data_IF_837820339426
#
_entry.id   IF_837820339426
#
_cell.length_a   1.000
_cell.length_b   1.000
_cell.length_c   1.000
_cell.angle_alpha   90.00
_cell.angle_beta   90.00
_cell.angle_gamma   90.00
#
_symmetry.space_group_name_H-M   'P 1'
#
loop_
_entity.id
_entity.type
_entity.pdbx_description
1 polymer ?
#
# COMPACT_ATOMS: atom_id res chain seq x y z
N UNK A 1 -35.51 0.64 -56.19
CA UNK A 1 -35.82 0.57 -54.48
C UNK A 1 -34.60 -0.20 -53.58
N UNK A 2 -34.07 0.86 -53.33
CA UNK A 2 -33.10 0.68 -52.47
C UNK A 2 -33.17 0.53 -51.03
N UNK A 3 -33.52 -0.84 -50.33
CA UNK A 3 -33.86 -0.60 -48.84
C UNK A 3 -32.64 -0.42 -48.11
N UNK A 4 -32.63 0.71 -47.84
CA UNK A 4 -31.98 1.39 -46.82
C UNK A 4 -32.03 0.95 -45.13
N UNK A 5 -31.46 -0.03 -45.06
CA UNK A 5 -31.40 -0.82 -44.01
C UNK A 5 -30.59 0.28 -42.88
N UNK A 6 -31.52 0.74 -41.72
CA UNK A 6 -31.30 1.38 -40.82
C UNK A 6 -30.60 0.36 -39.92
N UNK A 7 -29.59 0.80 -39.70
CA UNK A 7 -28.19 0.17 -39.16
C UNK A 7 -28.77 0.67 -37.37
N UNK A 8 -29.31 -0.36 -36.83
CA UNK A 8 -29.43 -0.01 -35.33
C UNK A 8 -27.99 0.21 -34.82
N UNK A 9 -27.81 1.75 -34.05
CA UNK A 9 -26.50 1.98 -33.57
C UNK A 9 -26.28 0.76 -32.30
N UNK A 10 -24.98 1.02 -31.72
CA UNK A 10 -25.22 0.01 -30.64
C UNK A 10 -25.79 -0.01 -29.40
N UNK A 11 -26.26 -0.46 -28.81
CA UNK A 11 -26.99 -0.86 -27.78
C UNK A 11 -26.33 -0.15 -26.18
N UNK A 12 -26.89 0.72 -25.82
CA UNK A 12 -26.09 1.35 -24.68
C UNK A 12 -25.70 0.45 -23.70
N UNK A 13 -25.81 -0.65 -23.53
CA UNK A 13 -25.29 -1.82 -22.75
C UNK A 13 -23.92 -2.76 -23.48
N UNK A 14 -23.54 -1.85 -24.34
CA UNK A 14 -22.53 -2.57 -25.57
C UNK A 14 -21.36 -1.83 -25.22
N UNK A 15 -21.45 -0.61 -25.27
CA UNK A 15 -20.46 0.46 -24.40
C UNK A 15 -19.96 0.06 -23.41
N UNK A 16 -20.94 0.18 -22.46
CA UNK A 16 -20.57 -0.29 -21.00
C UNK A 16 -19.81 -1.16 -20.51
N UNK A 17 -19.95 -2.29 -20.99
CA UNK A 17 -19.42 -3.79 -21.10
C UNK A 17 -18.11 -3.58 -21.16
N UNK A 18 -17.69 -2.70 -22.42
CA UNK A 18 -16.04 -2.39 -23.10
C UNK A 18 -15.53 -1.16 -22.51
N UNK A 19 -16.12 -0.51 -21.39
CA UNK A 19 -15.83 0.60 -20.60
C UNK A 19 -14.94 -0.25 -19.38
N UNK A 20 -16.14 -1.32 -19.03
CA UNK A 20 -15.47 -1.97 -17.46
C UNK A 20 -14.60 -2.95 -18.01
N UNK A 21 -14.49 -3.69 -19.89
CA UNK A 21 -13.67 -4.51 -19.85
C UNK A 21 -12.03 -4.12 -19.97
N UNK A 22 -12.24 -2.57 -20.35
CA UNK A 22 -10.83 -1.93 -20.80
C UNK A 22 -10.18 -1.56 -19.21
N UNK A 23 -10.98 -1.01 -18.39
CA UNK A 23 -10.59 -0.69 -16.72
C UNK A 23 -10.34 -1.85 -15.61
N UNK A 24 -10.44 -3.18 -16.65
CA UNK A 24 -10.11 -4.69 -15.93
C UNK A 24 -8.90 -4.47 -16.16
N UNK A 25 -8.39 -4.56 -17.53
CA UNK A 25 -7.05 -4.67 -18.01
C UNK A 25 -6.38 -3.50 -17.78
N UNK A 26 -6.32 -2.56 -17.06
CA UNK A 26 -5.69 -1.06 -16.72
C UNK A 26 -5.12 -1.46 -15.41
N UNK A 27 -6.00 -1.91 -14.20
CA UNK A 27 -6.07 -2.45 -12.89
C UNK A 27 -4.94 -3.78 -13.07
N UNK A 28 -5.26 -4.60 -13.56
CA UNK A 28 -4.57 -6.21 -14.13
C UNK A 28 -2.99 -5.30 -14.29
N UNK A 29 -2.59 -4.63 -15.16
CA UNK A 29 -1.42 -3.78 -15.70
C UNK A 29 -0.90 -3.01 -14.41
N UNK A 30 -1.49 -2.37 -13.80
CA UNK A 30 -1.41 -1.84 -12.60
C UNK A 30 -0.54 -2.77 -11.39
N UNK A 31 -1.63 -3.55 -11.19
CA UNK A 31 -0.94 -4.24 -10.47
C UNK A 31 0.50 -5.48 -10.98
N UNK A 32 0.27 -5.38 -12.24
CA UNK A 32 1.74 -6.30 -12.44
C UNK A 32 3.07 -4.95 -11.87
N UNK A 33 2.94 -4.00 -12.73
CA UNK A 33 3.72 -3.08 -11.96
C UNK A 33 3.98 -2.49 -10.67
N UNK A 34 2.79 -3.06 -9.84
CA UNK A 34 3.27 -2.33 -8.29
C UNK A 34 4.21 -4.12 -7.99
N UNK A 35 3.90 -4.97 -8.56
CA UNK A 35 4.20 -6.51 -7.64
C UNK A 35 5.62 -6.16 -8.70
N UNK A 36 5.85 -5.58 -10.07
CA UNK A 36 7.54 -5.53 -10.79
C UNK A 36 8.30 -4.49 -9.70
N UNK A 37 7.63 -3.85 -8.80
CA UNK A 37 8.11 -2.30 -8.64
C UNK A 37 8.47 -3.11 -6.74
N UNK A 38 7.70 -4.06 -6.73
CA UNK A 38 7.99 -4.92 -5.20
C UNK A 38 9.32 -6.02 -5.09
N UNK A 39 9.22 -6.48 -5.97
CA UNK A 39 10.20 -7.21 -6.38
C UNK A 39 11.55 -6.37 -6.54
N UNK A 40 11.53 -5.34 -7.45
CA UNK A 40 12.93 -4.53 -7.47
C UNK A 40 13.33 -3.80 -6.45
N UNK A 41 12.51 -3.35 -5.84
CA UNK A 41 12.62 -3.09 -4.18
C UNK A 41 13.84 -3.87 -3.40
N UNK A 42 12.92 -5.28 -3.18
CA UNK A 42 13.70 -6.33 -2.95
C UNK A 42 15.00 -6.81 -3.32
N UNK A 43 15.29 -6.84 -4.85
CA UNK A 43 16.49 -6.72 -5.24
C UNK A 43 17.37 -5.55 -5.04
N UNK A 44 16.95 -4.58 -4.96
CA UNK A 44 17.96 -3.35 -4.73
C UNK A 44 18.42 -3.49 -3.24
N UNK A 45 17.59 -4.09 -2.06
CA UNK A 45 17.91 -4.21 -0.87
C UNK A 45 18.78 -5.34 -1.23
N UNK A 46 19.01 -6.47 -1.36
CA UNK A 46 19.79 -7.56 -1.06
C UNK A 46 20.77 -7.70 -1.98
N UNK A 47 20.93 -6.66 -2.83
CA UNK A 47 22.20 -6.56 -3.74
C UNK A 47 22.87 -5.75 -3.14
N UNK A 48 22.32 -4.40 -3.02
CA UNK A 48 23.53 -3.15 -1.84
C UNK A 48 24.05 -3.86 -0.85
N UNK A 49 23.02 -4.96 -0.15
CA UNK A 49 23.54 -5.27 1.02
C UNK A 49 24.60 -6.20 0.50
N UNK A 50 24.82 -7.15 -0.01
CA UNK A 50 25.53 -8.03 -0.54
C UNK A 50 26.62 -7.21 -1.25
N UNK A 51 26.75 -5.60 -1.93
CA UNK A 51 28.09 -5.23 -2.63
C UNK A 51 28.60 -4.45 -1.49
N UNK A 52 27.99 -4.19 -0.34
CA UNK A 52 28.24 -3.63 0.85
C UNK A 52 29.22 -3.90 1.95
N UNK A 53 28.94 -5.54 1.82
CA UNK A 53 29.12 -6.28 2.90
C UNK A 53 30.69 -6.97 2.11
N UNK A 54 30.80 -7.14 0.70
CA UNK A 54 32.04 -7.50 -0.08
C UNK A 54 32.92 -6.50 0.53
N UNK A 55 32.43 -5.20 0.01
CA UNK A 55 33.62 -4.38 0.56
C UNK A 55 34.22 -3.68 1.56
N UNK A 56 33.28 -4.21 2.64
CA UNK A 56 33.74 -4.15 3.93
C UNK A 56 35.00 -4.58 4.56
N UNK A 57 35.02 -5.98 4.12
CA UNK A 57 36.53 -6.74 4.27
C UNK A 57 37.41 -6.06 3.47
N UNK A 58 37.08 -5.14 2.54
CA UNK A 58 38.49 -3.91 2.03
C UNK A 58 38.35 -2.61 2.81
N UNK A 59 37.76 -2.24 3.24
CA UNK A 59 37.44 -0.83 3.64
C UNK A 59 38.20 -0.38 5.08
N UNK A 60 38.18 -1.66 6.25
CA UNK A 60 38.24 -1.81 7.26
C UNK A 60 36.76 -2.20 8.01
N UNK A 61 37.26 -2.46 9.42
CA UNK A 61 36.49 -2.98 10.28
C UNK A 61 35.70 -1.52 11.29
N UNK A 62 35.34 -0.79 10.35
CA UNK A 62 34.62 0.74 10.45
C UNK A 62 33.29 0.09 10.80
N UNK A 63 32.46 -0.12 11.96
CA UNK A 63 30.68 0.13 12.12
C UNK A 63 29.94 1.04 10.70
N UNK A 64 30.65 2.56 10.34
CA UNK A 64 29.81 3.08 9.70
C UNK A 64 29.63 2.44 8.20
N UNK A 65 30.74 1.38 7.62
CA UNK A 65 30.54 0.30 6.39
C UNK A 65 29.63 -0.98 6.78
N UNK A 66 29.51 -1.28 7.70
CA UNK A 66 28.10 -2.24 8.59
C UNK A 66 26.78 -1.66 8.61
N UNK A 67 26.45 -0.16 9.20
CA UNK A 67 25.43 0.35 8.60
C UNK A 67 25.08 1.13 7.52
N UNK A 68 26.29 1.27 6.41
CA UNK A 68 25.50 1.68 5.45
C UNK A 68 24.64 1.59 4.37
N UNK A 69 24.34 -0.22 4.74
CA UNK A 69 23.59 -0.95 3.93
C UNK A 69 21.76 -0.62 4.40
N UNK A 70 21.54 -0.10 5.94
CA UNK A 70 20.19 0.34 6.27
C UNK A 70 19.65 1.56 5.64
N UNK A 71 20.28 2.07 5.17
CA UNK A 71 20.19 3.69 4.28
C UNK A 71 19.04 3.30 3.35
N UNK A 72 19.53 2.03 2.86
CA UNK A 72 18.55 1.23 1.39
C UNK A 72 17.47 0.50 1.78
N UNK A 73 17.59 -0.30 2.48
CA UNK A 73 17.26 -1.39 3.68
C UNK A 73 15.97 -1.06 3.76
N UNK A 74 16.00 0.25 4.97
CA UNK A 74 14.81 0.37 5.88
C UNK A 74 13.65 0.86 4.48
N UNK A 75 13.85 2.29 4.08
CA UNK A 75 13.08 2.97 2.86
C UNK A 75 12.29 1.40 2.22
N UNK A 76 13.19 1.01 1.68
CA UNK A 76 12.78 -0.30 1.03
C UNK A 76 11.55 -0.84 1.44
N UNK A 77 11.80 -1.60 2.73
CA UNK A 77 11.19 -1.63 3.81
C UNK A 77 9.47 -1.16 3.45
N UNK A 78 9.50 0.08 4.16
CA UNK A 78 8.81 0.60 4.42
C UNK A 78 7.83 0.91 2.93
N UNK A 79 8.42 1.23 2.12
CA UNK A 79 7.85 1.21 0.46
C UNK A 79 7.38 -0.27 0.08
N UNK A 80 7.62 -1.34 0.15
CA UNK A 80 7.29 -2.42 -0.26
C UNK A 80 5.87 -2.64 0.69
N UNK A 81 6.04 -2.42 1.77
CA UNK A 81 4.96 -2.55 2.64
C UNK A 81 3.60 -2.08 2.32
N UNK A 82 3.76 -0.62 2.50
CA UNK A 82 2.58 0.25 1.35
C UNK A 82 2.19 0.04 -0.19
N UNK A 83 3.20 -0.41 -0.86
CA UNK A 83 2.93 -0.98 -2.08
C UNK A 83 1.99 -2.47 -2.01
N UNK A 84 2.12 -3.25 -0.78
CA UNK A 84 1.24 -4.09 -0.86
C UNK A 84 -0.45 -3.98 -0.62
N UNK A 85 -0.11 -2.95 0.98
CA UNK A 85 -1.56 -2.51 0.83
C UNK A 85 -2.39 -1.63 -0.15
N UNK A 86 -1.14 -1.10 -1.45
CA UNK A 86 -2.25 -0.54 -2.61
C UNK A 86 -2.88 -1.94 -3.46
N UNK A 87 -1.69 -2.84 -3.55
CA UNK A 87 -2.19 -4.44 -4.48
C UNK A 87 -3.56 -5.06 -3.57
N UNK A 88 -3.92 -4.90 -2.29
CA UNK A 88 -4.52 -5.54 -1.75
C UNK A 88 -6.01 -4.99 -2.48
N UNK A 89 -6.23 -3.38 -1.91
CA UNK A 89 -6.79 -2.38 -2.41
C UNK A 89 -7.45 -2.47 -3.94
N UNK A 90 -6.65 -2.82 -4.98
CA UNK A 90 -7.09 -2.76 -6.34
C UNK A 90 -7.34 -4.41 -6.31
N UNK A 91 -6.91 -5.63 -5.49
CA UNK A 91 -7.40 -6.62 -5.56
C UNK A 91 -8.64 -6.57 -5.53
N UNK A 92 -9.44 -6.13 -4.40
CA UNK A 92 -10.44 -5.97 -3.53
C UNK A 92 -11.38 -5.08 -4.72
N UNK A 93 -11.00 -4.40 -5.54
CA UNK A 93 -12.07 -4.02 -6.44
C UNK A 93 -12.23 -4.52 -7.63
N UNK A 94 -10.84 -5.11 -8.23
CA UNK A 94 -11.06 -5.79 -9.14
C UNK A 94 -11.92 -6.94 -8.97
N UNK A 95 -12.13 -7.83 -7.40
CA UNK A 95 -12.83 -8.65 -7.37
C UNK A 95 -14.36 -8.03 -7.73
N UNK A 96 -14.72 -6.76 -6.77
CA UNK A 96 -15.85 -6.19 -7.34
C UNK A 96 -16.24 -5.94 -8.46
N UNK A 97 -15.42 -5.18 -9.07
CA UNK A 97 -15.97 -5.47 -10.93
C UNK A 97 -16.01 -6.77 -11.21
N UNK A 98 -15.29 -8.05 -11.41
CA UNK A 98 -15.96 -8.96 -11.38
C UNK A 98 -17.00 -9.61 -11.31
N UNK A 99 -17.38 -9.41 -9.79
CA UNK A 99 -18.92 -9.65 -9.32
C UNK A 99 -20.11 -8.73 -10.54
N UNK A 100 -19.75 -7.50 -10.56
CA UNK A 100 -20.69 -6.61 -10.98
C UNK A 100 -21.21 -7.03 -12.60
N UNK A 101 -20.01 -7.51 -13.36
CA UNK A 101 -19.70 -8.00 -14.71
C UNK A 101 -20.22 -9.15 -14.70
N UNK A 102 -20.77 -9.90 -13.65
CA UNK A 102 -21.21 -11.14 -13.84
C UNK A 102 -22.80 -11.16 -13.52
N UNK A 103 -23.01 -9.83 -13.03
CA UNK A 103 -24.72 -9.66 -12.71
C UNK A 103 -25.10 -10.59 -11.16
N UNK A 104 -24.11 -10.89 -10.48
CA UNK A 104 -24.21 -11.17 -9.60
C UNK A 104 -24.18 -10.19 -8.32
N UNK A 105 -23.95 -8.46 -8.55
CA UNK A 105 -24.53 -7.66 -7.69
C UNK A 105 -25.70 -6.91 -8.32
N UNK A 106 -26.61 -6.73 -8.21
CA UNK A 106 -27.50 -5.69 -8.44
C UNK A 106 -27.83 -4.51 -7.39
N UNK A 107 -27.62 -4.41 -6.39
CA UNK A 107 -27.66 -3.38 -5.77
C UNK A 107 -26.74 -2.54 -5.59
N UNK A 108 -25.57 -2.93 -6.29
CA UNK A 108 -24.32 -1.51 -6.34
C UNK A 108 -24.33 -1.16 -7.81
N UNK A 109 -23.77 0.34 -7.83
CA UNK A 109 -23.55 1.13 -9.32
C UNK A 109 -22.41 0.89 -9.21
N UNK A 110 -21.98 0.62 -10.98
CA UNK A 110 -20.55 1.26 -11.63
C UNK A 110 -20.19 2.82 -11.30
N UNK A 111 -19.34 2.83 -11.11
CA UNK A 111 -18.49 4.17 -10.24
C UNK A 111 -16.87 3.37 -11.00
N UNK A 112 -16.13 4.29 -11.68
CA UNK A 112 -14.84 4.11 -12.22
C UNK A 112 -13.80 3.96 -10.95
N UNK A 113 -12.97 3.32 -11.86
CA UNK A 113 -11.75 3.27 -10.32
C UNK A 113 -11.26 4.81 -9.40
N UNK A 114 -11.17 5.94 -10.64
CA UNK A 114 -10.82 6.80 -9.84
C UNK A 114 -11.70 7.71 -8.93
N UNK A 115 -12.62 7.58 -9.14
CA UNK A 115 -14.09 7.90 -8.50
C UNK A 115 -14.32 7.18 -7.23
N UNK A 116 -14.66 5.66 -7.35
CA UNK A 116 -14.32 4.83 -6.48
C UNK A 116 -13.44 4.99 -5.31
N UNK A 117 -12.14 4.97 -5.76
CA UNK A 117 -11.17 5.02 -5.07
C UNK A 117 -11.41 6.83 -4.06
N UNK A 118 -11.41 7.91 -4.79
CA UNK A 118 -11.88 8.93 -4.17
C UNK A 118 -12.75 8.50 -3.02
N UNK A 119 -13.79 7.76 -3.29
CA UNK A 119 -15.24 7.51 -2.15
C UNK A 119 -14.03 6.64 -1.17
N UNK A 120 -13.84 6.13 -1.57
CA UNK A 120 -12.74 4.94 -0.56
C UNK A 120 -11.80 5.46 0.44
N UNK A 121 -10.92 5.89 0.19
CA UNK A 121 -10.05 7.04 0.54
C UNK A 121 -10.84 8.07 2.01
N UNK A 122 -11.66 8.87 1.07
CA UNK A 122 -12.65 10.07 1.77
C UNK A 122 -13.17 9.11 3.67
N UNK A 123 -13.72 7.77 3.11
CA UNK A 123 -14.74 6.99 4.24
C UNK A 123 -13.21 6.45 5.13
N UNK A 124 -12.09 6.17 4.27
CA UNK A 124 -11.14 5.66 5.23
C UNK A 124 -10.42 6.81 6.32
N UNK A 125 -10.52 8.24 5.99
CA UNK A 125 -10.38 9.72 6.47
C UNK A 125 -11.07 9.58 7.23
N UNK A 126 -12.52 9.50 7.39
CA UNK A 126 -13.88 9.37 8.18
C UNK A 126 -12.86 8.37 9.58
N UNK A 127 -13.02 7.37 9.14
CA UNK A 127 -13.02 6.67 10.05
C UNK A 127 -11.70 6.81 11.15
N UNK A 128 -10.57 7.33 10.65
CA UNK A 128 -9.34 7.37 10.99
C UNK A 128 -9.22 8.65 11.59
N UNK A 129 -9.75 9.44 11.79
CA UNK A 129 -10.02 10.62 12.70
C UNK A 129 -10.94 10.68 13.87
N UNK A 130 -11.23 9.42 14.04
CA UNK A 130 -12.04 9.15 15.26
C UNK A 130 -10.71 8.52 16.30
N UNK A 131 -10.09 8.16 16.26
CA UNK A 131 -8.97 7.08 17.13
C UNK A 131 -8.13 8.77 17.91
N UNK A 132 -7.85 8.46 19.26
CA UNK A 132 -6.90 9.18 19.59
C UNK A 132 -5.63 8.89 19.28
N UNK A 133 -4.43 9.44 19.40
CA UNK A 133 -2.81 9.04 19.17
C UNK A 133 -2.42 8.10 20.53
N UNK A 134 -2.90 8.48 21.49
CA UNK A 134 -2.49 7.21 22.40
C UNK A 134 -3.05 5.87 22.21
N UNK A 135 -3.96 5.84 21.94
CA UNK A 135 -5.04 4.25 21.58
C UNK A 135 -4.19 3.78 20.43
N UNK A 136 -3.75 4.66 19.00
CA UNK A 136 -2.91 4.12 18.13
C UNK A 136 -1.94 3.60 18.42
N UNK A 137 -0.99 4.19 19.10
CA UNK A 137 0.32 3.25 19.72
C UNK A 137 0.12 2.32 20.60
N UNK A 138 -1.01 2.12 21.29
CA UNK A 138 -0.95 0.75 21.93
C UNK A 138 -1.78 -0.18 21.42
N UNK A 139 -2.50 0.54 20.34
CA UNK A 139 -3.12 -0.42 19.67
C UNK A 139 -2.02 -1.14 18.45
N UNK A 140 -1.02 -0.67 17.84
CA UNK A 140 0.81 -0.78 17.10
C UNK A 140 1.17 -1.89 18.24
N UNK A 141 1.42 -1.64 19.54
CA UNK A 141 2.44 -2.62 20.27
C UNK A 141 1.14 -3.94 21.00
N UNK A 142 0.49 -4.00 20.66
CA UNK A 142 -0.44 -5.61 21.31
C UNK A 142 -0.58 -5.74 19.94
N UNK A 143 -0.47 -5.21 18.44
CA UNK A 143 -0.19 -5.59 17.03
C UNK A 143 0.78 -6.16 17.02
N UNK A 144 1.88 -5.43 17.55
CA UNK A 144 3.14 -6.30 17.67
C UNK A 144 3.70 -7.85 18.42
N UNK A 145 2.50 -7.90 19.02
CA UNK A 145 2.91 -9.74 19.42
C UNK A 145 1.74 -10.69 19.03
N UNK A 146 0.57 -9.91 18.44
CA UNK A 146 -0.13 -10.61 17.37
C UNK A 146 0.81 -11.00 16.17
N UNK A 147 0.73 -9.95 15.97
CA UNK A 147 1.74 -9.69 14.57
C UNK A 147 2.61 -10.95 14.23
N UNK A 148 3.91 -11.30 15.31
CA UNK A 148 5.05 -12.40 15.81
C UNK A 148 4.55 -13.36 15.93
N UNK A 149 3.05 -13.78 16.17
CA UNK A 149 2.92 -14.71 15.99
C UNK A 149 2.50 -15.26 14.84
N UNK A 150 1.27 -14.16 14.10
CA UNK A 150 1.40 -14.16 12.87
C UNK A 150 2.34 -14.56 11.58
N UNK A 151 3.44 -14.10 12.08
CA UNK A 151 4.98 -14.49 11.39
C UNK A 151 4.93 -16.30 11.31
N UNK A 152 5.38 -16.41 12.47
CA UNK A 152 5.35 -17.73 12.71
C UNK A 152 4.51 -18.95 12.08
N UNK A 153 3.07 -18.13 11.73
CA UNK A 153 2.01 -19.43 11.12
C UNK A 153 1.95 -19.04 9.70
N UNK A 154 2.68 -20.00 9.00
CA UNK A 154 2.89 -20.14 7.38
C UNK A 154 1.72 -20.38 6.44
N UNK A 155 0.34 -19.62 6.69
CA UNK A 155 -0.54 -20.19 6.27
C UNK A 155 -0.78 -19.26 4.73
N UNK A 156 -1.34 -20.10 3.86
CA UNK A 156 -1.40 -19.97 2.82
C UNK A 156 -2.72 -18.26 2.57
N UNK A 157 -2.92 -17.43 1.97
CA UNK A 157 -2.01 -17.18 0.89
C UNK A 157 -0.92 -15.86 1.00
N UNK A 158 -1.06 -15.81 2.16
CA UNK A 158 0.15 -14.46 2.94
C UNK A 158 1.60 -14.65 2.79
N UNK A 159 2.02 -15.89 2.34
CA UNK A 159 3.56 -16.58 2.57
C UNK A 159 4.48 -15.67 2.01
N UNK A 160 4.13 -15.03 0.78
CA UNK A 160 4.93 -14.14 0.09
C UNK A 160 5.40 -12.90 0.63
N UNK A 161 4.27 -11.84 1.80
CA UNK A 161 4.75 -11.02 2.75
C UNK A 161 5.91 -11.44 3.61
N UNK A 162 5.06 -12.31 4.40
CA UNK A 162 5.80 -13.23 5.65
C UNK A 162 7.49 -13.16 5.13
N UNK A 163 7.72 -14.06 4.10
CA UNK A 163 9.22 -14.29 3.73
C UNK A 163 9.42 -13.09 3.56
N UNK A 164 9.19 -11.88 2.58
CA UNK A 164 10.07 -10.94 2.62
C UNK A 164 10.37 -9.86 3.57
N UNK A 165 9.24 -9.81 4.58
CA UNK A 165 9.62 -9.47 5.96
C UNK A 165 10.64 -9.86 6.76
N UNK A 166 10.52 -11.18 6.26
CA UNK A 166 11.48 -12.34 7.13
C UNK A 166 12.68 -11.57 6.26
N UNK A 167 12.98 -11.45 5.25
CA UNK A 167 13.99 -11.34 4.39
C UNK A 167 14.77 -9.92 4.78
N UNK A 168 13.95 -8.62 4.72
CA UNK A 168 14.13 -7.50 5.39
C UNK A 168 14.82 -7.37 6.93
N UNK A 169 14.21 -8.38 7.78
CA UNK A 169 14.58 -8.30 9.00
C UNK A 169 15.77 -9.32 9.38
N UNK A 170 16.44 -10.13 8.33
CA UNK A 170 17.21 -10.82 8.59
C UNK A 170 18.33 -9.83 7.97
N UNK A 171 18.05 -9.28 6.65
CA UNK A 171 19.71 -8.89 6.40
C UNK A 171 19.90 -7.57 7.43
N UNK A 172 18.53 -7.02 7.86
CA UNK A 172 19.10 -5.82 8.72
C UNK A 172 19.72 -6.33 10.18
N UNK A 173 19.43 -7.58 10.92
CA UNK A 173 19.58 -7.92 11.62
C UNK A 173 21.52 -8.15 11.51
N UNK A 174 21.69 -9.04 10.54
CA UNK A 174 22.94 -8.68 9.68
C UNK A 174 23.79 -7.65 9.43
N UNK A 175 23.64 -6.69 9.60
CA UNK A 175 24.27 -5.77 9.48
C UNK A 175 24.20 -4.88 10.80
N UNK A 176 23.28 -5.11 11.83
CA UNK A 176 24.14 -4.30 12.89
C UNK A 176 24.69 -5.36 13.81
N UNK A 177 24.22 -7.19 13.58
CA UNK A 177 25.42 -7.94 14.03
C UNK A 177 26.68 -7.36 13.47
N UNK A 178 26.74 -7.64 11.97
CA UNK A 178 28.63 -7.14 12.24
C UNK A 178 28.34 -5.89 12.21
N UNK A 179 27.80 -4.71 12.72
CA UNK A 179 28.69 -3.61 13.14
C UNK A 179 28.85 -3.82 14.80
N UNK A 180 27.88 -4.30 15.09
CA UNK A 180 28.21 -4.60 17.08
C UNK A 180 29.37 -5.43 17.00
N UNK A 181 29.82 -5.99 16.15
CA UNK A 181 30.47 -7.11 16.50
C UNK A 181 31.99 -6.81 15.98
N UNK A 182 31.94 -5.33 15.16
CA UNK A 182 33.37 -5.13 14.69
C UNK A 182 33.46 -3.90 16.01
N UNK A 183 32.77 -3.22 16.36
CA UNK A 183 32.48 -2.29 17.62
C UNK A 183 33.14 -2.43 18.39
N UNK A 184 32.58 -3.80 18.84
CA UNK A 184 33.63 -4.85 19.97
C UNK A 184 34.59 -4.89 19.82
N UNK A 185 35.42 -5.09 19.10
CA UNK A 185 36.48 -5.86 18.81
C UNK A 185 37.75 -4.31 18.46
N UNK A 186 37.07 -3.57 17.77
CA UNK A 186 38.52 -2.52 17.19
C UNK A 186 37.97 -1.38 18.32
N UNK A 187 37.53 -1.33 19.40
CA UNK A 187 37.25 -0.23 20.33
C UNK A 187 36.67 0.98 19.83
N UNK A 188 35.45 1.32 19.28
CA UNK A 188 34.71 1.97 18.55
C UNK A 188 34.33 3.10 19.63
N UNK A 189 35.09 4.36 18.84
CA UNK A 189 34.72 5.43 19.56
C UNK A 189 33.42 5.97 19.46
N UNK A 190 33.48 7.03 20.91
CA UNK A 190 32.05 7.40 21.06
C UNK A 190 30.81 7.46 20.02
N UNK A 191 31.28 8.36 19.36
CA UNK A 191 30.75 8.85 17.99
C UNK A 191 29.75 7.50 17.23
N UNK A 192 30.80 6.46 16.89
CA UNK A 192 30.41 5.29 16.26
C UNK A 192 29.26 4.15 17.29
N UNK A 193 29.49 4.43 18.48
CA UNK A 193 28.15 4.10 19.22
C UNK A 193 26.65 4.46 19.52
N UNK A 194 26.95 6.23 19.08
CA UNK A 194 25.74 6.97 18.92
C UNK A 194 24.98 6.67 17.85
N UNK A 195 26.21 6.79 16.42
CA UNK A 195 25.35 6.49 15.02
C UNK A 195 24.87 4.54 15.37
N UNK A 196 25.24 3.84 15.63
CA UNK A 196 25.04 2.03 15.88
C UNK A 196 23.73 2.23 16.90
N UNK A 197 23.41 3.17 17.74
CA UNK A 197 22.35 3.30 18.72
C UNK A 197 20.79 3.86 18.04
N UNK A 198 21.62 5.12 17.68
CA UNK A 198 20.43 5.57 16.21
C UNK A 198 19.86 4.80 15.30
N UNK A 199 20.94 3.86 14.79
CA UNK A 199 20.45 2.69 13.31
C UNK A 199 19.25 2.01 14.25
N UNK A 200 19.69 1.28 15.21
CA UNK A 200 18.89 0.43 16.37
C UNK A 200 17.88 0.51 16.60
N UNK A 201 17.01 2.00 16.73
CA UNK A 201 16.16 2.65 17.33
C UNK A 201 15.18 3.03 15.97
N UNK A 202 15.78 3.44 14.70
CA UNK A 202 15.14 3.70 13.54
C UNK A 202 14.74 2.17 12.86
N UNK A 203 15.53 1.08 13.01
CA UNK A 203 15.44 -0.09 12.61
C UNK A 203 14.06 -0.41 13.20
N UNK A 204 14.35 -0.47 14.64
CA UNK A 204 13.09 -1.38 15.77
C UNK A 204 11.83 -0.38 15.21
N UNK A 205 11.61 1.31 15.19
CA UNK A 205 10.82 1.28 14.69
C UNK A 205 10.21 1.38 13.40
N UNK A 206 11.08 1.12 11.99
CA UNK A 206 10.66 0.69 11.10
C UNK A 206 10.00 -1.00 11.26
N UNK A 207 10.81 -1.81 11.39
CA UNK A 207 10.09 -3.23 12.06
C UNK A 207 9.22 -3.30 12.33
N UNK A 208 8.56 -2.45 13.74
CA UNK A 208 7.57 -2.61 13.92
C UNK A 208 6.27 -1.74 13.21
N UNK A 209 6.48 -0.72 12.51
CA UNK A 209 5.21 -0.25 11.48
C UNK A 209 5.14 -1.09 10.71
N UNK A 210 6.10 -2.00 9.78
CA UNK A 210 5.98 -3.07 8.78
C UNK A 210 5.00 -4.06 9.47
N UNK A 211 5.67 -4.42 10.69
CA UNK A 211 4.73 -5.71 11.22
C UNK A 211 3.87 -4.92 11.34
N UNK A 212 3.01 -3.52 11.76
CA UNK A 212 2.19 -3.62 12.19
C UNK A 212 0.95 -3.51 10.55
N UNK A 213 1.77 -3.26 9.62
CA UNK A 213 1.01 -3.14 8.36
C UNK A 213 0.95 -4.46 7.83
N UNK A 214 2.04 -5.72 7.96
CA UNK A 214 1.92 -7.05 7.78
C UNK A 214 0.71 -7.72 8.09
N UNK A 215 0.37 -7.40 9.85
CA UNK A 215 -0.98 -8.07 10.66
C UNK A 215 -2.43 -7.57 9.79
N UNK A 216 -1.84 -6.15 9.64
CA UNK A 216 -3.54 -5.71 8.99
C UNK A 216 -3.69 -6.29 7.51
N UNK A 217 -2.58 -6.50 7.13
CA UNK A 217 -2.38 -6.96 5.50
C UNK A 217 -2.80 -8.49 5.72
N UNK A 218 -2.63 -9.56 6.85
CA UNK A 218 -3.18 -10.72 7.05
C UNK A 218 -4.72 -11.01 7.44
N UNK A 219 -4.81 -9.83 8.71
CA UNK A 219 -5.87 -10.25 9.49
C UNK A 219 -6.86 -9.14 9.55
N UNK A 220 -6.28 -7.93 9.04
CA UNK A 220 -6.83 -6.30 9.66
C UNK A 220 -7.46 -6.29 8.55
N UNK A 221 -7.48 -4.54 8.39
CA UNK A 221 -8.35 -3.62 7.65
C UNK A 221 -7.79 -3.57 6.60
N UNK A 222 -6.63 -4.59 6.20
CA UNK A 222 -6.12 -4.36 4.91
C UNK A 222 -6.04 -5.59 3.91
N UNK A 223 -6.96 -6.79 4.83
CA UNK A 223 -6.95 -7.36 4.30
C UNK A 223 -7.78 -7.91 3.14
N UNK A 224 -7.73 -9.12 1.90
CA UNK A 224 -8.56 -8.98 0.93
C UNK A 224 -9.89 -9.36 1.21
N UNK A 225 -10.39 -10.24 2.06
CA UNK A 225 -11.89 -10.26 2.92
C UNK A 225 -12.04 -8.88 3.06
N UNK A 226 -11.44 -8.00 3.92
CA UNK A 226 -11.97 -6.60 4.77
C UNK A 226 -12.14 -5.92 3.26
N UNK A 227 -10.99 -5.30 2.70
CA UNK A 227 -10.93 -4.74 1.32
C UNK A 227 -12.21 -5.16 0.46
N UNK A 228 -12.77 -6.37 0.14
CA UNK A 228 -13.56 -6.38 -0.53
C UNK A 228 -15.08 -6.45 0.00
N UNK A 229 -15.42 -6.42 1.25
CA UNK A 229 -16.32 -5.92 2.25
C UNK A 229 -16.24 -4.71 1.99
N UNK A 230 -15.43 -3.47 2.27
CA UNK A 230 -15.15 -2.27 2.40
C UNK A 230 -15.53 -1.69 0.49
N UNK A 231 -15.19 -2.33 -0.04
CA UNK A 231 -15.45 -1.84 -1.92
C UNK A 231 -17.39 -2.05 -1.90
N UNK A 232 -17.45 -3.32 -1.00
CA UNK A 232 -19.16 -3.38 -1.44
C UNK A 232 -19.91 -2.19 -0.76
N UNK A 233 -19.80 -1.77 0.40
CA UNK A 233 -19.88 -0.84 1.21
C UNK A 233 -19.92 0.56 0.35
N UNK A 234 -18.79 0.92 0.21
CA UNK A 234 -18.45 2.24 -0.92
C UNK A 234 -19.46 2.20 -2.02
N UNK A 235 -19.64 0.91 -2.66
CA UNK A 235 -20.28 1.21 -3.83
C UNK A 235 -21.93 0.64 -3.77
N UNK A 236 -21.97 0.52 -2.95
CA UNK A 236 -23.65 0.77 -2.27
C UNK A 236 -24.17 2.14 -2.94
N UNK A 237 -25.84 1.72 -3.84
CA UNK A 237 -25.91 3.20 -4.57
C UNK A 237 -26.44 3.90 -3.75
N UNK A 238 -27.20 3.98 -2.59
CA UNK A 238 -27.69 4.94 -1.38
C UNK A 238 -26.05 6.08 -1.27
N UNK A 239 -25.23 5.23 -0.56
CA UNK A 239 -23.95 5.98 -0.39
C UNK A 239 -23.11 6.52 -1.64
N UNK A 240 -23.10 6.17 -2.69
CA UNK A 240 -22.67 6.75 -4.34
C UNK A 240 -23.42 8.20 -4.39
N UNK A 241 -24.82 7.54 -4.34
CA UNK A 241 -26.32 8.90 -4.79
C UNK A 241 -25.58 10.20 -3.71
N UNK A 242 -25.59 9.65 -2.16
CA UNK A 242 -24.94 10.77 -1.51
C UNK A 242 -23.47 11.62 -1.21
N UNK A 243 -22.51 10.92 -2.08
CA UNK A 243 -21.14 11.39 -2.68
C UNK A 243 -21.96 12.63 -4.05
N UNK A 244 -22.53 11.83 -5.10
CA UNK A 244 -23.05 13.01 -6.20
C UNK A 244 -23.51 14.22 -5.88
N UNK A 245 -24.28 13.72 -4.68
CA UNK A 245 -25.21 15.54 -4.02
C UNK A 245 -23.82 16.28 -3.45
N UNK A 246 -23.37 16.08 -2.66
CA UNK A 246 -22.00 16.31 -1.89
C UNK A 246 -20.96 17.49 -3.15
N UNK A 247 -20.93 16.33 -4.16
CA UNK A 247 -19.38 16.89 -5.00
C UNK A 247 -20.56 17.84 -5.40
N UNK A 248 -21.82 17.76 -6.11
CA UNK A 248 -22.48 18.97 -7.04
C UNK A 248 -22.87 20.05 -6.00
N UNK A 249 -23.04 19.72 -4.52
CA UNK A 249 -23.27 21.45 -3.79
C UNK A 249 -22.58 21.73 -3.46
N UNK A 250 -20.93 21.30 -3.48
CA UNK A 250 -19.74 21.61 -3.43
C UNK A 250 -19.26 22.55 -4.39
N UNK A 251 -19.28 21.52 -5.95
CA UNK A 251 -18.72 22.60 -6.97
C UNK A 251 -19.47 23.72 -7.34
N UNK A 252 -20.77 23.47 -6.53
CA UNK A 252 -21.75 24.73 -6.95
C UNK A 252 -21.39 26.32 -5.87
N UNK A 253 -20.62 25.90 -4.59
CA UNK A 253 -20.13 27.04 -4.23
C UNK A 253 -18.78 27.52 -4.21
N UNK A 254 -18.16 26.93 -4.90
CA UNK A 254 -16.63 26.65 -5.70
C UNK A 254 -16.77 27.36 -6.95
N UNK A 255 -17.72 27.69 -8.08
CA UNK A 255 -17.39 28.70 -9.33
C UNK A 255 -17.59 30.11 -8.19
N UNK A 256 -16.81 30.61 -8.06
CA UNK A 256 -16.54 32.64 -8.23
C UNK A 256 -17.74 33.05 -8.85
N UNK A 257 -18.59 33.90 -8.18
CA UNK A 257 -19.85 34.61 -9.37
C UNK A 257 -18.81 35.78 -10.37
N UNK A 258 -18.65 35.50 -11.35
CA UNK A 258 -17.65 36.11 -12.14
C UNK A 258 -18.56 36.97 -12.42
N UNK A 259 -18.77 38.40 -11.49
CA UNK A 259 -19.24 39.72 -11.63
C UNK A 259 -18.41 39.87 -13.32
N UNK A 260 -19.00 40.05 -14.04
CA UNK A 260 -19.11 40.85 -14.90
C UNK A 260 -18.96 42.27 -14.43
N UNK A 261 -17.78 42.91 -13.83
CA UNK A 261 -17.69 44.57 -13.95
C UNK A 261 -17.85 45.16 -15.27
N UNK A 262 -18.95 45.61 -15.82
CA UNK A 262 -19.45 46.50 -16.67
C UNK A 262 -19.09 47.81 -16.37
N UNK A 263 -17.58 48.03 -16.48
CA UNK A 263 -17.12 49.47 -16.50
C UNK A 263 -17.50 50.15 -18.06
N UNK A 264 -18.38 51.24 -17.29
CA UNK A 264 -19.04 52.42 -18.38
C UNK A 264 -17.94 53.25 -18.35
#
# INVERSE_FOLDING_TARGET
MGNTGKKKGPKRSDNQEAVQLQERQLLKSEMQDLKACQVRYLSIAVTATGVMLGFGQKFGDAIPYYLAPLVIILPCWVVFFDKATSITRITGYSKYLEAFLQGLDTNTKYVGWENALSIFRQRQQRNATAAPLRERFWQSLHSARSGLQTILRFEFPYRYWKITWLTFAALTILCLGLALRTGWRGGAETDEWFAFAGSVVITVLVALHTLYLLEHLVSGKFSYKQNSSEWGQCLDANEVEEYIRRELQEGSKSMPRSGCSETG
#
